data_IF_009772799219
#
_entry.id   IF_009772799219
#
_cell.length_a   1.000
_cell.length_b   1.000
_cell.length_c   1.000
_cell.angle_alpha   90.00
_cell.angle_beta   90.00
_cell.angle_gamma   90.00
#
_symmetry.space_group_name_H-M   'P 1'
#
loop_
_entity.id
_entity.type
_entity.pdbx_description
1 polymer ?
#
# COMPACT_ATOMS: atom_id res chain seq x y z
N UNK A 1 -2.15 -0.88 17.40
CA UNK A 1 -1.13 -1.85 16.93
C UNK A 1 -2.06 -2.50 15.97
N UNK A 2 -1.80 -2.79 15.07
CA UNK A 2 -2.79 -3.78 13.61
C UNK A 2 -2.69 -5.17 13.95
N UNK A 3 -3.89 -5.49 14.05
CA UNK A 3 -3.19 -7.31 13.88
C UNK A 3 -2.93 -8.16 13.58
N UNK A 4 -1.88 -8.54 14.27
CA UNK A 4 -1.59 -9.49 13.83
C UNK A 4 -1.51 -11.01 12.64
N UNK A 5 -0.66 -11.65 11.45
CA UNK A 5 -1.61 -12.41 10.81
C UNK A 5 -1.95 -13.65 11.62
N UNK A 6 -2.92 -14.38 11.16
CA UNK A 6 -3.18 -16.00 11.37
C UNK A 6 -1.85 -16.76 11.21
N UNK A 7 -1.15 -17.51 11.92
CA UNK A 7 -0.49 -18.09 12.01
C UNK A 7 1.13 -16.98 12.39
N UNK A 8 1.09 -15.95 13.17
CA UNK A 8 2.06 -15.31 13.31
C UNK A 8 2.65 -15.91 14.81
N UNK A 9 4.00 -16.48 14.84
CA UNK A 9 4.69 -17.05 15.85
C UNK A 9 5.82 -15.31 16.39
N UNK A 10 5.37 -15.22 18.15
CA UNK A 10 6.38 -14.53 18.46
C UNK A 10 6.96 -15.59 19.52
N UNK A 11 8.52 -15.11 19.52
CA UNK A 11 9.45 -15.75 20.33
C UNK A 11 8.76 -15.97 21.28
N UNK A 12 9.24 -16.75 21.97
CA UNK A 12 8.76 -17.02 24.14
C UNK A 12 9.98 -16.25 24.54
N UNK A 13 9.55 -15.58 26.11
CA UNK A 13 10.52 -15.17 26.85
C UNK A 13 11.93 -15.91 26.84
N UNK A 14 11.69 -17.72 26.89
CA UNK A 14 12.91 -18.53 26.64
C UNK A 14 13.90 -18.13 25.73
N UNK A 15 12.77 -18.86 24.42
CA UNK A 15 13.73 -18.24 23.26
C UNK A 15 14.48 -16.73 22.89
N UNK A 16 13.69 -15.82 23.67
CA UNK A 16 14.36 -14.33 23.37
C UNK A 16 15.41 -14.31 24.67
N UNK A 17 15.28 -14.95 25.36
CA UNK A 17 16.45 -15.25 26.53
C UNK A 17 18.02 -15.65 25.95
N UNK A 18 17.53 -16.99 25.12
CA UNK A 18 18.72 -17.72 24.24
C UNK A 18 18.75 -16.36 22.74
N UNK A 19 18.24 -16.17 22.27
CA UNK A 19 18.43 -15.22 21.52
C UNK A 19 19.47 -14.16 21.85
N UNK A 20 19.32 -13.50 22.61
CA UNK A 20 19.70 -12.42 23.31
C UNK A 20 21.50 -12.75 23.67
N UNK A 21 21.76 -14.26 24.32
CA UNK A 21 22.58 -14.51 25.20
C UNK A 21 23.49 -15.16 23.35
N UNK A 22 23.15 -15.33 22.39
CA UNK A 22 23.64 -15.59 21.24
C UNK A 22 24.52 -14.58 20.79
N UNK A 23 23.37 -13.42 20.70
CA UNK A 23 23.93 -11.97 20.70
C UNK A 23 25.30 -11.23 21.58
N UNK A 24 25.12 -11.59 22.47
CA UNK A 24 26.07 -11.21 23.82
C UNK A 24 27.47 -12.28 23.41
N UNK A 25 27.29 -13.34 22.51
CA UNK A 25 28.43 -14.44 23.20
C UNK A 25 29.16 -14.30 21.50
N UNK A 26 28.43 -13.45 20.21
CA UNK A 26 29.21 -12.99 19.57
C UNK A 26 30.33 -11.76 19.49
N UNK A 27 31.62 -11.90 18.75
CA UNK A 27 32.01 -10.99 18.99
C UNK A 27 31.90 -9.82 17.94
N UNK A 28 31.31 -10.03 16.44
CA UNK A 28 30.95 -9.43 15.33
C UNK A 28 29.76 -8.18 15.77
N UNK A 29 29.01 -9.02 16.82
CA UNK A 29 27.82 -8.45 16.86
C UNK A 29 27.82 -6.99 17.68
N UNK A 30 27.81 -6.06 17.14
CA UNK A 30 27.29 -4.61 17.63
C UNK A 30 26.42 -4.40 17.95
N UNK A 31 25.83 -3.31 19.45
CA UNK A 31 24.75 -2.79 19.61
C UNK A 31 24.62 -1.56 18.56
N UNK A 32 22.96 -1.06 18.04
CA UNK A 32 22.93 -0.33 17.42
C UNK A 32 22.04 0.80 18.36
N UNK A 33 23.15 1.30 19.08
CA UNK A 33 22.43 2.12 20.03
C UNK A 33 22.60 3.93 19.52
N UNK A 34 21.60 4.52 20.59
CA UNK A 34 22.00 5.85 19.70
C UNK A 34 22.63 6.78 19.21
N UNK A 35 23.97 6.26 20.19
CA UNK A 35 25.76 6.58 19.68
C UNK A 35 25.59 6.57 18.29
N UNK A 36 25.26 5.02 17.54
CA UNK A 36 25.77 4.58 16.65
C UNK A 36 24.69 5.34 15.28
N UNK A 37 23.54 5.41 15.72
CA UNK A 37 22.53 6.39 15.51
C UNK A 37 22.96 7.75 15.16
N UNK A 38 23.67 8.38 16.42
CA UNK A 38 24.27 9.86 15.71
C UNK A 38 25.13 9.75 14.72
N UNK A 39 25.88 8.97 14.35
CA UNK A 39 26.80 9.00 13.63
C UNK A 39 26.18 8.34 12.37
N UNK A 40 25.53 7.42 12.40
CA UNK A 40 24.77 7.36 10.65
C UNK A 40 24.86 8.26 9.83
N UNK A 41 24.96 7.62 8.47
CA UNK A 41 25.03 8.62 7.37
C UNK A 41 23.66 8.43 6.20
N UNK A 42 23.50 9.25 5.86
CA UNK A 42 21.98 8.76 5.11
C UNK A 42 22.79 8.31 3.50
N UNK A 43 22.19 7.20 3.11
CA UNK A 43 22.27 6.38 2.06
C UNK A 43 22.87 6.99 0.93
N UNK A 44 22.37 8.29 0.47
CA UNK A 44 22.50 9.56 -0.62
C UNK A 44 23.96 10.39 -0.59
N UNK A 45 24.41 10.02 0.92
CA UNK A 45 25.82 10.93 1.11
C UNK A 45 27.18 9.73 1.11
N UNK A 46 26.53 8.63 1.43
CA UNK A 46 27.76 7.66 1.27
C UNK A 46 27.83 6.63 0.16
N UNK A 47 26.39 6.49 -0.48
CA UNK A 47 26.92 6.06 -2.21
C UNK A 47 26.99 6.54 -2.88
N UNK A 48 27.89 5.70 -4.27
CA UNK A 48 27.45 6.98 -4.99
C UNK A 48 26.56 7.27 -5.86
N UNK A 49 26.53 8.49 -6.37
CA UNK A 49 24.98 8.67 -7.07
C UNK A 49 23.94 8.14 -7.91
N UNK A 50 25.01 7.13 -8.66
CA UNK A 50 24.56 6.21 -9.64
C UNK A 50 24.26 4.95 -8.90
N UNK A 51 24.42 4.46 -8.41
CA UNK A 51 24.40 3.78 -7.57
C UNK A 51 23.09 3.34 -6.56
N UNK A 52 22.71 4.42 -6.33
CA UNK A 52 22.18 5.55 -4.89
C UNK A 52 20.53 5.72 -6.05
N UNK A 53 20.84 6.18 -6.93
CA UNK A 53 20.05 6.32 -8.09
C UNK A 53 19.07 4.63 -8.47
N UNK A 54 20.03 4.05 -8.91
CA UNK A 54 19.47 2.44 -9.46
C UNK A 54 18.99 1.81 -7.76
N UNK A 55 19.18 1.80 -7.18
CA UNK A 55 18.36 1.23 -5.57
C UNK A 55 17.23 2.16 -5.47
N UNK A 56 17.15 3.49 -5.75
CA UNK A 56 15.53 4.40 -5.56
C UNK A 56 14.75 3.88 -6.60
N UNK A 57 15.13 3.79 -7.48
CA UNK A 57 14.71 3.23 -9.12
C UNK A 57 13.78 2.06 -9.15
N UNK A 58 14.79 0.94 -8.35
CA UNK A 58 13.65 -0.27 -8.30
C UNK A 58 12.91 -0.42 -7.42
N UNK A 59 12.44 0.72 -6.97
CA UNK A 59 11.09 1.00 -5.48
C UNK A 59 10.14 1.35 -6.70
N UNK A 60 9.19 1.15 -7.04
CA UNK A 60 8.05 1.39 -7.69
C UNK A 60 7.18 1.39 -6.86
N UNK A 61 7.25 2.68 -6.09
CA UNK A 61 6.03 2.47 -4.27
C UNK A 61 4.80 2.50 -4.65
N UNK A 62 4.13 1.50 -4.95
CA UNK A 62 2.49 1.24 -5.33
C UNK A 62 2.01 1.39 -6.55
N UNK A 63 0.96 0.86 -6.74
CA UNK A 63 0.38 1.31 -7.95
C UNK A 63 0.61 2.39 -8.59
N UNK A 64 0.95 2.46 -9.87
CA UNK A 64 1.13 3.96 -10.39
C UNK A 64 0.16 4.62 -10.09
N UNK A 65 -0.19 6.04 -9.69
CA UNK A 65 -1.05 7.22 -9.27
C UNK A 65 -1.47 7.29 -10.92
N UNK A 66 -3.11 6.75 -10.68
CA UNK A 66 -3.63 6.85 -11.85
C UNK A 66 -3.47 8.45 -12.14
N UNK A 67 -3.93 8.63 -13.65
CA UNK A 67 -3.36 9.93 -14.07
C UNK A 67 -5.32 10.57 -13.94
N UNK A 68 -6.10 9.76 -14.12
CA UNK A 68 -7.49 10.22 -13.22
C UNK A 68 -7.78 9.43 -12.64
N UNK A 69 -7.83 9.80 -11.38
CA UNK A 69 -8.76 9.22 -10.07
C UNK A 69 -9.94 9.56 -9.94
N UNK A 70 -10.92 8.07 -10.05
CA UNK A 70 -12.40 8.38 -9.77
C UNK A 70 -13.04 9.13 -8.72
N UNK A 71 -13.61 9.93 -8.69
CA UNK A 71 -13.92 10.71 -7.81
C UNK A 71 -15.17 9.87 -7.20
N UNK A 72 -15.41 9.84 -5.92
CA UNK A 72 -16.59 9.37 -5.35
C UNK A 72 -17.63 10.05 -4.76
N UNK A 73 -18.75 10.69 -5.43
CA UNK A 73 -20.27 10.99 -5.54
C UNK A 73 -20.92 10.56 -4.77
N UNK A 74 -21.88 10.47 -3.66
CA UNK A 74 -23.09 9.85 -3.34
C UNK A 74 -23.99 10.59 -4.36
N UNK A 75 -24.76 9.77 -4.71
CA UNK A 75 -25.91 9.93 -5.52
C UNK A 75 -26.64 9.01 -4.81
N UNK A 76 -28.07 9.38 -5.12
CA UNK A 76 -29.46 8.57 -4.90
C UNK A 76 -29.75 8.02 -5.82
N UNK A 77 -29.61 6.51 -6.03
CA UNK A 77 -30.32 5.93 -6.86
C UNK A 77 -31.67 5.22 -6.73
N UNK A 78 -32.52 4.70 -7.66
CA UNK A 78 -34.16 3.97 -7.41
C UNK A 78 -33.47 2.43 -6.48
N UNK A 79 -33.98 2.15 -6.11
CA UNK A 79 -33.95 0.81 -5.33
C UNK A 79 -34.13 -0.23 -6.30
N UNK A 80 -35.07 -0.43 -7.44
CA UNK A 80 -35.01 -1.27 -8.59
C UNK A 80 -33.58 -1.36 -9.54
N UNK A 81 -33.20 -0.26 -9.26
CA UNK A 81 -31.99 0.04 -10.43
C UNK A 81 -30.56 -1.01 -9.69
N UNK A 82 -30.81 -0.43 -8.53
CA UNK A 82 -29.62 -1.07 -7.31
C UNK A 82 -29.88 -2.36 -7.62
N UNK A 83 -30.82 -2.99 -7.35
CA UNK A 83 -31.17 -4.39 -6.98
C UNK A 83 -31.11 -5.14 -8.74
N UNK A 84 -31.27 -4.81 -9.33
CA UNK A 84 -31.01 -5.15 -10.68
C UNK A 84 -29.32 -5.15 -10.74
N UNK A 85 -28.60 -4.39 -11.11
CA UNK A 85 -27.40 -3.65 -10.61
C UNK A 85 -26.95 -5.12 -9.87
N UNK A 86 -27.14 -4.96 -8.83
CA UNK A 86 -26.46 -5.90 -7.45
C UNK A 86 -26.54 -7.48 -8.13
N UNK A 87 -27.50 -7.20 -8.16
CA UNK A 87 -27.73 -8.88 -8.74
C UNK A 87 -26.85 -9.45 -9.85
N UNK A 88 -26.09 -8.58 -10.49
CA UNK A 88 -24.80 -8.85 -11.29
C UNK A 88 -23.92 -9.26 -10.73
N UNK A 89 -23.66 -9.19 -9.58
CA UNK A 89 -22.65 -10.01 -8.67
C UNK A 89 -20.96 -8.44 -8.69
N UNK A 90 -20.26 -9.71 -8.84
CA UNK A 90 -19.52 -8.72 -8.55
C UNK A 90 -18.73 -7.46 -9.63
N UNK A 91 -18.56 -6.56 -9.40
CA UNK A 91 -17.96 -5.67 -10.63
C UNK A 91 -19.40 -4.76 -10.83
N UNK A 92 -20.89 -4.91 -10.24
CA UNK A 92 -22.08 -4.02 -10.48
C UNK A 92 -21.71 -2.51 -10.53
N UNK A 93 -21.15 -1.72 -9.53
CA UNK A 93 -20.77 -0.54 -9.53
C UNK A 93 -19.80 0.02 -11.05
N UNK A 94 -18.78 -1.09 -11.55
CA UNK A 94 -18.24 -0.81 -12.67
C UNK A 94 -19.17 -1.02 -14.05
N UNK A 95 -20.29 -1.77 -14.06
CA UNK A 95 -21.05 -1.55 -15.27
C UNK A 95 -22.34 -0.56 -15.38
N UNK A 96 -22.50 0.10 -13.49
CA UNK A 96 -23.16 1.53 -13.45
C UNK A 96 -22.45 2.47 -13.99
N UNK A 97 -21.08 2.82 -14.20
CA UNK A 97 -20.65 3.65 -14.55
C UNK A 97 -20.53 3.19 -16.24
N UNK A 98 -20.32 2.30 -16.48
CA UNK A 98 -20.32 1.60 -17.89
C UNK A 98 -21.24 2.36 -18.71
N UNK A 99 -22.80 1.98 -18.09
CA UNK A 99 -23.86 2.69 -18.04
C UNK A 99 -24.26 3.66 -18.63
N UNK A 100 -24.01 4.68 -17.56
CA UNK A 100 -23.25 5.94 -17.50
C UNK A 100 -22.95 6.62 -18.56
N UNK A 101 -21.45 6.20 -18.75
CA UNK A 101 -20.80 6.67 -19.87
C UNK A 101 -21.83 6.51 -21.31
N UNK A 102 -22.10 5.11 -21.59
CA UNK A 102 -23.09 4.64 -22.49
C UNK A 102 -23.97 5.85 -23.08
N UNK A 103 -25.06 6.17 -21.90
CA UNK A 103 -25.99 6.74 -22.12
C UNK A 103 -25.32 8.40 -22.25
N UNK A 104 -24.49 8.85 -21.60
CA UNK A 104 -23.87 10.28 -22.66
C UNK A 104 -23.35 10.00 -23.89
N UNK A 105 -22.74 9.13 -24.48
CA UNK A 105 -22.31 8.97 -25.74
C UNK A 105 -24.03 8.76 -26.57
N UNK A 106 -24.83 8.10 -26.37
CA UNK A 106 -26.04 8.53 -27.23
C UNK A 106 -26.46 9.58 -26.83
N UNK A 107 -26.75 10.13 -25.82
CA UNK A 107 -27.63 11.25 -25.89
C UNK A 107 -26.56 12.58 -25.13
N UNK A 108 -26.00 13.47 -26.12
CA UNK A 108 -25.27 14.17 -25.47
C UNK A 108 -25.97 15.34 -24.74
N UNK A 109 -25.21 15.56 -23.69
CA UNK A 109 -25.95 16.51 -22.60
C UNK A 109 -25.26 17.23 -22.84
N UNK A 110 -25.81 18.70 -23.88
CA UNK A 110 -26.03 19.97 -24.36
C UNK A 110 -26.13 20.60 -22.51
N UNK A 111 -25.23 21.57 -22.63
CA UNK A 111 -25.01 22.60 -21.85
C UNK A 111 -26.42 23.44 -22.19
N UNK A 112 -27.27 23.77 -21.29
CA UNK A 112 -27.71 24.85 -21.30
C UNK A 112 -27.24 26.08 -20.64
#
# INVERSE_FOLDING_TARGET
MPKLKVGHLSPTPEEDAAINAGIAADPDSRELDAEWFAKAKHASEVLPPEMYAALVAKRPRGRPKADATKVFTAIRLDADLLETFKATGKGWQTRVNAALRQFIAEHPVGRK
#
